data_IF_308225082788
#
_entry.id   IF_308225082788
#
_cell.length_a   1.000
_cell.length_b   1.000
_cell.length_c   1.000
_cell.angle_alpha   90.00
_cell.angle_beta   90.00
_cell.angle_gamma   90.00
#
_symmetry.space_group_name_H-M   'P 1'
#
loop_
_entity.id
_entity.type
_entity.pdbx_description
1 polymer ?
#
# COMPACT_ATOMS: atom_id res chain seq x y z
N UNK A 1 11.33 -4.28 -4.92
CA UNK A 1 11.55 -2.74 -4.24
C UNK A 1 9.69 -2.90 -4.57
N UNK A 2 9.70 -1.80 -3.01
CA UNK A 2 8.71 -0.90 -2.86
C UNK A 2 7.96 0.36 -2.92
N UNK A 3 6.77 0.40 -3.81
CA UNK A 3 6.50 1.59 -3.98
C UNK A 3 5.19 2.08 -3.75
N UNK A 4 5.17 3.61 -3.21
CA UNK A 4 3.56 4.28 -2.99
C UNK A 4 3.17 5.39 -4.02
N UNK A 5 2.01 5.12 -4.99
CA UNK A 5 1.85 5.95 -5.89
C UNK A 5 2.58 6.11 -7.43
N UNK A 6 3.60 5.33 -7.40
CA UNK A 6 4.79 5.18 -7.98
C UNK A 6 6.06 5.28 -7.28
N UNK A 7 6.07 6.62 -5.73
CA UNK A 7 7.54 6.68 -5.10
C UNK A 7 7.85 5.72 -4.43
N UNK A 8 9.33 5.34 -4.75
CA UNK A 8 10.39 4.23 -4.30
C UNK A 8 9.88 4.36 -2.92
N UNK A 9 10.06 3.38 -1.82
CA UNK A 9 10.07 3.48 -0.31
C UNK A 9 11.14 3.25 0.29
N UNK A 10 12.01 3.74 0.92
CA UNK A 10 13.15 3.48 1.76
C UNK A 10 12.70 2.35 2.62
N UNK A 11 13.21 1.13 2.44
CA UNK A 11 12.86 -0.32 3.39
C UNK A 11 14.23 -0.29 4.18
N UNK A 12 14.12 -0.49 5.78
CA UNK A 12 14.79 -1.23 6.51
C UNK A 12 14.30 -2.67 6.82
N UNK A 13 15.62 -3.07 6.88
CA UNK A 13 15.54 -4.58 7.22
C UNK A 13 16.19 -5.04 8.51
N UNK A 14 15.46 -5.68 8.89
CA UNK A 14 16.00 -6.27 11.01
C UNK A 14 15.86 -7.88 10.93
N UNK A 15 16.76 -8.81 10.57
CA UNK A 15 16.49 -9.85 10.88
C UNK A 15 15.71 -10.73 8.98
N UNK A 16 14.25 -11.27 9.36
CA UNK A 16 13.35 -11.50 8.41
C UNK A 16 12.55 -10.30 8.11
N UNK A 17 12.31 -9.53 8.95
CA UNK A 17 11.55 -8.71 9.14
C UNK A 17 12.08 -7.37 8.09
N UNK A 18 11.01 -6.93 7.01
CA UNK A 18 11.48 -5.88 6.27
C UNK A 18 10.34 -4.68 6.58
N UNK A 19 10.54 -3.57 7.17
CA UNK A 19 9.70 -2.19 7.22
C UNK A 19 10.26 -1.11 6.54
N UNK A 20 8.85 -0.65 5.61
CA UNK A 20 8.90 1.16 5.03
C UNK A 20 7.92 1.95 5.39
N UNK A 21 8.23 3.06 5.30
CA UNK A 21 7.23 4.33 5.79
C UNK A 21 6.84 5.18 4.42
N UNK A 22 5.57 5.66 4.07
CA UNK A 22 4.83 6.75 2.98
C UNK A 22 4.37 7.29 3.85
N UNK A 23 4.23 8.15 3.78
CA UNK A 23 3.10 9.38 4.12
C UNK A 23 2.73 9.40 2.56
N UNK A 24 1.06 9.18 2.59
CA UNK A 24 0.00 9.72 1.39
C UNK A 24 -0.40 10.82 1.54
N UNK A 25 -0.81 11.83 0.71
CA UNK A 25 -1.73 13.26 1.35
C UNK A 25 -2.74 13.23 1.27
N UNK A 26 -3.70 13.38 1.84
CA UNK A 26 -5.16 13.09 2.07
C UNK A 26 -5.99 13.13 0.69
N UNK A 27 -5.65 14.27 -0.13
CA UNK A 27 -6.21 14.21 -1.33
C UNK A 27 -5.88 13.09 -1.96
N UNK A 28 -5.45 12.03 -2.28
CA UNK A 28 -4.94 11.38 -2.59
C UNK A 28 -6.12 9.95 -2.34
N UNK A 29 -6.35 10.30 -1.33
CA UNK A 29 -7.51 9.12 -1.03
C UNK A 29 -9.00 9.61 -1.39
N UNK A 30 -9.21 10.84 -1.80
CA UNK A 30 -10.50 11.60 -2.40
C UNK A 30 -10.82 11.28 -3.22
N UNK A 31 -9.84 10.92 -4.46
CA UNK A 31 -10.25 10.71 -6.11
C UNK A 31 -11.05 9.75 -5.90
N UNK A 32 -11.84 10.39 -6.76
CA UNK A 32 -13.60 9.51 -7.59
C UNK A 32 -12.30 7.81 -8.46
N UNK A 33 -13.20 7.00 -8.34
CA UNK A 33 -12.72 5.57 -8.54
C UNK A 33 -13.18 5.80 -9.65
N UNK A 34 -14.48 5.92 -9.59
CA UNK A 34 -15.02 6.00 -11.17
C UNK A 34 -16.66 7.15 -10.67
N UNK A 35 -17.41 7.55 -11.89
CA UNK A 35 -18.86 8.15 -12.38
C UNK A 35 -19.94 7.25 -11.43
N UNK A 36 -19.64 6.43 -10.81
CA UNK A 36 -20.61 5.36 -9.74
C UNK A 36 -20.53 5.41 -8.71
N UNK A 37 -19.26 5.59 -8.44
CA UNK A 37 -18.28 4.84 -6.85
C UNK A 37 -17.42 6.52 -6.14
N UNK A 38 -18.00 7.19 -5.19
CA UNK A 38 -17.08 7.95 -4.50
C UNK A 38 -16.07 7.47 -4.11
N UNK A 39 -15.60 8.70 -3.19
CA UNK A 39 -14.07 8.03 -2.82
C UNK A 39 -14.22 7.02 -1.61
N UNK A 40 -13.57 6.05 -0.96
CA UNK A 40 -13.82 5.23 0.09
C UNK A 40 -12.49 5.15 0.96
N UNK A 41 -11.86 5.38 0.65
CA UNK A 41 -10.18 5.57 1.30
C UNK A 41 -9.52 4.81 0.80
N UNK A 42 -8.43 4.12 1.87
CA UNK A 42 -7.27 3.38 0.75
C UNK A 42 -7.11 1.84 1.40
N UNK A 43 -7.25 0.99 0.07
CA UNK A 43 -6.79 -0.30 0.88
C UNK A 43 -4.99 -0.29 0.86
N UNK A 44 -4.41 -0.66 1.96
CA UNK A 44 -3.10 -1.06 1.48
C UNK A 44 -2.68 -2.49 0.90
N UNK A 45 -2.22 -3.07 0.33
CA UNK A 45 -1.97 -4.65 -0.08
C UNK A 45 -0.25 -4.76 0.09
N UNK A 46 -0.12 -5.74 0.66
CA UNK A 46 1.51 -6.19 0.30
C UNK A 46 1.69 -7.53 0.26
N UNK A 47 2.43 -7.96 -0.83
CA UNK A 47 2.75 -8.93 -1.47
C UNK A 47 4.54 -9.00 -1.67
N UNK A 48 4.37 -10.48 -1.13
CA UNK A 48 6.02 -10.87 -0.97
C UNK A 48 6.25 -11.97 -1.91
N UNK A 49 7.30 -12.07 -2.48
CA UNK A 49 7.52 -12.58 -3.45
C UNK A 49 8.93 -13.57 -3.20
N UNK A 50 9.44 -14.88 -2.82
CA UNK A 50 10.74 -15.24 -2.60
C UNK A 50 11.58 -15.83 -3.84
N UNK A 51 12.35 -15.96 -3.92
CA UNK A 51 13.07 -16.48 -4.88
C UNK A 51 12.56 -17.85 -5.51
N UNK A 52 12.48 -18.88 -4.46
CA UNK A 52 11.73 -20.03 -4.99
C UNK A 52 10.60 -20.26 -5.54
N UNK A 53 9.88 -19.21 -5.52
CA UNK A 53 8.89 -18.50 -5.84
C UNK A 53 7.60 -19.05 -5.31
N UNK A 54 8.10 -18.82 -4.03
CA UNK A 54 6.61 -18.90 -3.26
C UNK A 54 5.96 -17.12 -3.02
N UNK A 55 4.70 -17.07 -2.63
CA UNK A 55 3.73 -16.12 -2.91
C UNK A 55 3.09 -15.79 -1.39
N UNK A 56 3.23 -14.48 -0.67
CA UNK A 56 1.89 -14.35 0.13
C UNK A 56 1.62 -13.16 0.08
N UNK A 57 0.78 -12.80 1.17
CA UNK A 57 0.34 -11.06 0.95
C UNK A 57 -0.97 -10.87 1.66
N UNK A 58 -1.17 -9.79 2.31
CA UNK A 58 -1.83 -9.49 3.52
C UNK A 58 -2.36 -7.93 2.78
N UNK A 59 -3.73 -7.60 3.41
CA UNK A 59 -4.31 -6.61 2.64
C UNK A 59 -5.07 -5.60 3.96
N UNK A 60 -5.12 -4.23 4.29
CA UNK A 60 -5.92 -3.77 5.24
C UNK A 60 -6.87 -2.77 4.63
N UNK A 61 -7.89 -2.30 5.02
CA UNK A 61 -8.53 -1.04 4.40
C UNK A 61 -8.56 -0.21 5.65
N UNK A 62 -8.04 1.14 5.38
CA UNK A 62 -7.77 2.15 6.22
C UNK A 62 -8.49 2.70 7.07
N UNK A 63 -10.21 2.39 6.71
CA UNK A 63 -11.12 3.19 6.94
C UNK A 63 -11.53 4.20 6.23
N UNK A 64 -12.52 5.13 5.20
CA UNK A 64 -12.70 5.58 4.87
C UNK A 64 -12.50 7.51 5.25
N UNK A 65 -13.05 8.08 4.17
CA UNK A 65 -12.55 9.28 3.72
C UNK A 65 -13.62 10.34 5.12
N UNK A 66 -13.47 10.49 5.87
CA UNK A 66 -13.90 11.73 7.03
C UNK A 66 -13.76 12.96 7.20
#
# INVERSE_FOLDING_TARGET
KVHVNGEPVTMQQTGARLTGRAVVPAKEHQRSHSVWRGPYGSIVTAVVRTEDGCVAGAYVVTGGIG
#
